data_IF_158478249106
#
_entry.id   IF_158478249106
#
_cell.length_a   1.000
_cell.length_b   1.000
_cell.length_c   1.000
_cell.angle_alpha   90.00
_cell.angle_beta   90.00
_cell.angle_gamma   90.00
#
_symmetry.space_group_name_H-M   'P 1'
#
loop_
_entity.id
_entity.type
_entity.pdbx_description
1 polymer ?
#
# COMPACT_ATOMS: atom_id res chain seq x y z
N UNK A 1 44.06 27.88 -25.74
CA UNK A 1 43.77 26.76 -25.39
C UNK A 1 42.92 26.81 -24.32
N UNK A 2 41.54 26.16 -24.93
CA UNK A 2 40.41 26.22 -24.18
C UNK A 2 40.88 24.72 -23.15
N UNK A 3 40.00 24.99 -21.96
CA UNK A 3 40.05 23.91 -21.13
C UNK A 3 39.40 22.88 -21.15
N UNK A 4 39.80 21.07 -20.93
CA UNK A 4 39.30 20.37 -20.97
C UNK A 4 37.94 20.46 -19.99
N UNK A 5 36.50 20.24 -20.47
CA UNK A 5 35.11 19.91 -20.08
C UNK A 5 35.45 18.77 -18.97
N UNK A 6 35.10 19.39 -17.96
CA UNK A 6 34.94 17.91 -16.86
C UNK A 6 33.99 17.06 -17.30
N UNK A 7 34.10 15.89 -18.17
CA UNK A 7 33.14 14.88 -18.39
C UNK A 7 32.78 14.69 -17.05
N UNK A 8 31.19 15.10 -17.20
CA UNK A 8 30.39 14.62 -15.66
C UNK A 8 30.00 13.05 -15.49
N UNK A 9 30.85 12.85 -14.24
CA UNK A 9 30.84 11.58 -14.15
C UNK A 9 29.57 11.28 -14.13
N UNK A 10 28.74 10.19 -14.54
CA UNK A 10 27.07 8.90 -14.11
C UNK A 10 27.11 9.18 -12.74
N UNK A 11 26.50 9.84 -12.73
CA UNK A 11 26.06 10.00 -11.09
C UNK A 11 25.03 8.67 -10.83
N UNK A 12 26.27 8.00 -9.45
CA UNK A 12 25.28 6.75 -9.10
C UNK A 12 23.44 6.95 -8.31
N UNK A 13 22.47 6.75 -9.18
CA UNK A 13 21.43 6.94 -9.08
C UNK A 13 21.62 6.76 -7.21
N UNK A 14 20.40 7.95 -7.06
CA UNK A 14 20.38 8.11 -5.32
C UNK A 14 19.69 6.59 -4.82
N UNK A 15 20.03 6.25 -3.36
CA UNK A 15 19.38 5.07 -2.84
C UNK A 15 18.11 4.72 -2.98
N UNK A 16 17.16 5.91 -2.71
CA UNK A 16 15.78 5.70 -2.64
C UNK A 16 15.16 5.63 -4.14
N UNK A 17 15.89 5.62 -5.67
CA UNK A 17 15.55 5.40 -7.00
C UNK A 17 15.91 4.11 -7.06
N UNK A 18 17.04 3.84 -6.39
CA UNK A 18 17.40 2.30 -6.00
C UNK A 18 16.27 1.15 -5.70
N UNK A 19 15.71 1.69 -4.73
CA UNK A 19 14.66 0.95 -4.24
C UNK A 19 13.34 1.19 -4.35
N UNK A 20 13.11 2.07 -5.76
CA UNK A 20 11.56 1.90 -6.26
C UNK A 20 11.69 1.08 -7.41
N UNK A 21 12.99 1.27 -7.98
CA UNK A 21 13.55 0.36 -9.18
C UNK A 21 12.90 -0.75 -9.08
N UNK A 22 13.66 -1.25 -7.46
CA UNK A 22 13.48 -2.96 -7.21
C UNK A 22 12.15 -3.35 -7.17
N UNK A 23 11.28 -2.21 -6.27
CA UNK A 23 10.16 -2.56 -6.10
C UNK A 23 8.98 -2.37 -7.67
N UNK A 24 9.16 -1.27 -8.76
CA UNK A 24 8.73 -1.69 -9.73
C UNK A 24 9.18 -3.03 -10.51
N UNK A 25 10.24 -3.42 -10.82
CA UNK A 25 10.69 -4.89 -11.42
C UNK A 25 10.02 -5.96 -10.59
N UNK A 26 9.79 -6.24 -9.33
CA UNK A 26 8.82 -6.82 -8.40
C UNK A 26 7.53 -7.03 -8.69
N UNK A 27 6.82 -5.85 -8.84
CA UNK A 27 5.65 -5.48 -9.40
C UNK A 27 5.08 -6.26 -10.67
N UNK A 28 6.32 -6.08 -11.70
CA UNK A 28 6.35 -6.45 -13.01
C UNK A 28 6.37 -8.08 -12.81
N UNK A 29 7.37 -8.67 -12.33
CA UNK A 29 7.46 -9.99 -12.16
C UNK A 29 6.35 -10.45 -11.76
N UNK A 30 5.60 -10.01 -10.63
CA UNK A 30 4.65 -10.51 -10.14
C UNK A 30 3.02 -10.62 -11.46
N UNK A 31 3.13 -9.13 -11.92
CA UNK A 31 2.30 -9.43 -13.13
C UNK A 31 2.64 -10.04 -14.27
N UNK A 32 3.54 -11.00 -14.69
CA UNK A 32 4.06 -11.59 -15.78
C UNK A 32 3.83 -12.44 -15.11
N UNK A 33 3.56 -13.05 -13.60
CA UNK A 33 3.29 -14.61 -13.28
C UNK A 33 1.35 -14.61 -13.16
N UNK A 34 1.05 -13.58 -13.40
CA UNK A 34 -0.39 -13.96 -13.77
C UNK A 34 -1.36 -12.89 -12.41
N UNK A 35 -0.88 -12.41 -11.54
CA UNK A 35 -0.73 -12.13 -10.25
C UNK A 35 -1.45 -10.26 -10.77
N UNK A 36 -3.16 -9.96 -10.10
CA UNK A 36 -3.73 -9.01 -10.42
C UNK A 36 -3.23 -8.10 -8.88
N UNK A 37 -2.32 -7.15 -9.31
CA UNK A 37 -1.67 -6.04 -8.54
C UNK A 37 -2.90 -5.41 -8.07
N UNK A 38 -2.96 -4.82 -6.74
CA UNK A 38 -3.41 -4.22 -5.73
C UNK A 38 -2.75 -2.72 -5.22
N UNK A 39 -3.24 -2.07 -5.24
CA UNK A 39 -2.39 -1.13 -4.33
C UNK A 39 -3.67 -0.51 -3.25
N UNK A 40 -3.41 0.15 -2.15
CA UNK A 40 -4.27 -0.03 -0.69
C UNK A 40 -3.46 1.03 -0.02
N UNK A 41 -4.41 2.04 0.63
CA UNK A 41 -3.79 3.42 1.45
C UNK A 41 -4.77 3.70 2.24
N UNK A 42 -4.59 4.24 3.39
CA UNK A 42 -5.80 4.58 4.39
C UNK A 42 -4.98 5.81 4.96
N UNK A 43 -5.67 6.92 5.29
CA UNK A 43 -5.88 8.07 5.65
C UNK A 43 -6.89 8.62 6.88
N UNK A 44 -5.60 9.26 7.68
CA UNK A 44 -6.97 9.81 9.01
C UNK A 44 -6.38 11.25 9.68
N UNK A 45 -7.56 11.87 9.68
CA UNK A 45 -7.13 13.55 10.49
C UNK A 45 -7.82 13.36 11.78
N UNK A 46 -7.92 14.19 12.40
CA UNK A 46 -8.62 14.60 13.55
C UNK A 46 -9.16 16.29 13.57
N UNK A 47 -10.23 16.56 12.84
CA UNK A 47 -10.28 17.74 12.70
C UNK A 47 -11.29 18.42 14.18
N UNK A 48 -10.69 19.82 14.33
CA UNK A 48 -11.37 20.37 15.82
C UNK A 48 -13.03 20.52 15.74
N UNK A 49 -13.67 20.38 16.56
CA UNK A 49 -15.03 20.41 16.57
C UNK A 49 -16.38 18.98 15.78
N UNK A 50 -15.38 18.22 14.73
CA UNK A 50 -15.89 17.14 14.35
C UNK A 50 -15.63 15.59 15.20
N UNK A 51 -14.64 15.78 15.52
CA UNK A 51 -13.41 14.35 15.79
C UNK A 51 -12.53 13.39 14.93
N UNK A 52 -12.41 12.91 14.80
CA UNK A 52 -11.53 11.60 13.71
C UNK A 52 -12.62 11.36 12.33
N UNK A 53 -11.57 11.62 11.37
CA UNK A 53 -12.41 11.08 10.20
C UNK A 53 -11.49 10.66 9.67
N UNK A 54 -11.51 9.09 9.35
CA UNK A 54 -10.82 8.41 8.28
C UNK A 54 -11.42 7.99 6.56
N UNK A 55 -10.77 7.99 5.74
CA UNK A 55 -10.65 7.51 4.32
C UNK A 55 -9.77 6.21 3.49
N UNK A 56 -9.66 5.45 3.11
CA UNK A 56 -9.22 4.86 2.38
C UNK A 56 -9.24 4.99 0.62
N UNK A 57 -8.10 4.55 0.11
CA UNK A 57 -8.14 4.29 -1.19
C UNK A 57 -7.58 2.67 -1.75
N UNK A 58 -7.89 2.51 -2.71
CA UNK A 58 -7.82 1.40 -3.61
C UNK A 58 -7.74 1.67 -4.73
N UNK A 59 -6.62 1.12 -5.37
CA UNK A 59 -6.29 1.28 -7.14
C UNK A 59 -5.28 0.24 -7.44
N UNK A 60 -5.72 -0.09 -8.89
CA UNK A 60 -5.45 -1.04 -9.71
C UNK A 60 -5.69 -0.75 -11.11
N UNK A 61 -4.16 -0.77 -12.19
CA UNK A 61 -3.75 -0.86 -13.37
C UNK A 61 -4.94 -1.21 -14.05
N UNK A 62 -5.46 -2.47 -14.07
CA UNK A 62 -6.82 -3.17 -14.43
C UNK A 62 -8.20 -2.59 -14.40
N UNK A 63 -7.88 -1.02 -13.87
CA UNK A 63 -9.62 -0.41 -13.95
C UNK A 63 -10.48 -0.22 -12.39
N UNK A 64 -9.61 -0.72 -11.44
CA UNK A 64 -9.93 -0.42 -10.41
C UNK A 64 -9.58 0.68 -9.51
N UNK A 65 -10.59 1.75 -9.23
CA UNK A 65 -10.02 2.87 -8.61
C UNK A 65 -11.21 2.68 -7.15
N UNK A 66 -10.65 3.07 -6.20
CA UNK A 66 -12.27 3.47 -5.10
C UNK A 66 -11.30 4.90 -4.43
N UNK A 67 -11.76 5.97 -3.90
CA UNK A 67 -11.29 6.69 -2.89
C UNK A 67 -13.32 7.38 -2.07
N UNK A 68 -12.70 6.73 -0.79
CA UNK A 68 -13.57 6.52 0.26
C UNK A 68 -13.66 7.36 0.94
N UNK A 69 -14.65 7.41 2.19
CA UNK A 69 -14.80 7.74 3.33
C UNK A 69 -14.86 6.51 4.49
N UNK A 70 -13.76 6.53 5.18
CA UNK A 70 -14.19 4.98 5.94
C UNK A 70 -16.07 4.87 6.69
N UNK A 71 -16.80 4.25 7.02
CA UNK A 71 -17.82 4.19 7.29
C UNK A 71 -17.85 4.65 8.78
N UNK A 72 -19.30 5.52 8.95
CA UNK A 72 -19.25 6.64 10.40
C UNK A 72 -19.52 5.38 11.92
N UNK A 73 -19.81 4.39 11.60
CA UNK A 73 -19.73 2.91 12.55
C UNK A 73 -18.61 2.42 12.91
N UNK A 74 -17.24 2.54 12.20
CA UNK A 74 -16.09 2.48 12.01
C UNK A 74 -15.33 3.52 13.11
N UNK A 75 -14.41 2.91 13.71
CA UNK A 75 -13.30 3.87 14.81
C UNK A 75 -12.33 4.75 13.42
N UNK A 76 -12.11 5.60 13.15
CA UNK A 76 -11.81 6.46 12.54
C UNK A 76 -10.69 6.71 12.84
N UNK A 77 -9.52 5.81 12.37
CA UNK A 77 -8.17 5.81 12.44
C UNK A 77 -7.77 5.54 11.68
N UNK A 78 -6.19 5.55 11.40
CA UNK A 78 -5.11 5.12 10.50
C UNK A 78 -5.75 3.64 10.24
N UNK A 79 -5.15 3.01 10.92
CA UNK A 79 -5.38 1.59 11.21
C UNK A 79 -6.35 0.80 10.55
N UNK A 80 -7.66 1.22 11.03
CA UNK A 80 -8.78 0.61 10.65
C UNK A 80 -8.54 1.15 8.99
N UNK A 81 -8.67 2.95 8.63
CA UNK A 81 -8.61 2.56 7.11
C UNK A 81 -7.81 1.88 6.37
N UNK A 82 -6.18 1.98 6.83
CA UNK A 82 -5.57 0.70 5.91
C UNK A 82 -6.09 -0.78 5.87
N UNK A 83 -6.49 -1.39 6.88
CA UNK A 83 -7.43 -2.47 6.96
C UNK A 83 -8.46 -2.58 6.60
N UNK A 84 -9.45 -1.75 6.24
CA UNK A 84 -10.66 -1.45 5.60
C UNK A 84 -10.26 -1.60 4.35
N UNK A 85 -8.80 -0.68 3.73
CA UNK A 85 -8.66 -0.67 2.35
C UNK A 85 -8.00 -1.88 1.50
N UNK A 86 -7.52 -3.02 2.57
CA UNK A 86 -6.76 -3.74 2.58
C UNK A 86 -8.03 -5.30 1.84
N UNK A 87 -9.28 -5.29 2.58
CA UNK A 87 -10.80 -5.64 3.17
C UNK A 87 -11.66 -5.53 1.57
N UNK A 88 -11.40 -4.19 1.20
CA UNK A 88 -12.00 -3.67 0.00
C UNK A 88 -11.47 -3.89 -1.33
N UNK A 89 -10.03 -3.77 -1.27
CA UNK A 89 -8.73 -4.88 -2.21
C UNK A 89 -9.50 -6.06 -2.84
N UNK A 90 -9.43 -6.52 -1.50
CA UNK A 90 -9.52 -8.16 -1.69
C UNK A 90 -11.02 -8.81 -2.10
N UNK A 91 -11.81 -8.25 -1.93
CA UNK A 91 -13.22 -8.07 -1.81
C UNK A 91 -14.04 -7.64 -3.36
N UNK A 92 -13.15 -6.87 -3.95
CA UNK A 92 -13.20 -6.02 -5.42
C UNK A 92 -12.86 -6.84 -6.24
N UNK A 93 -12.57 -8.19 -6.32
CA UNK A 93 -11.49 -9.12 -7.45
C UNK A 93 -12.08 -10.50 -6.88
N UNK A 94 -12.35 -11.18 -8.33
CA UNK A 94 -12.47 -12.37 -8.60
C UNK A 94 -11.24 -13.08 -8.81
N UNK A 95 -10.43 -12.53 -8.72
CA UNK A 95 -8.65 -13.06 -9.57
C UNK A 95 -7.87 -14.14 -8.52
N UNK A 96 -7.57 -15.13 -8.97
CA UNK A 96 -7.45 -16.39 -7.97
C UNK A 96 -5.76 -16.15 -7.72
N UNK A 97 -5.35 -15.09 -8.21
CA UNK A 97 -3.89 -14.77 -7.78
C UNK A 97 -3.81 -12.98 -7.65
N UNK A 98 -4.45 -12.36 -6.38
CA UNK A 98 -3.69 -11.40 -6.04
C UNK A 98 -2.78 -11.28 -5.51
N UNK A 99 -1.78 -9.52 -5.57
CA UNK A 99 -1.08 -9.09 -4.77
C UNK A 99 -1.70 -8.14 -4.06
N UNK A 100 -1.45 -7.30 -3.08
CA UNK A 100 -1.68 -6.16 -2.27
C UNK A 100 -1.02 -5.61 -1.86
N UNK A 101 -0.42 -4.38 -2.55
CA UNK A 101 0.45 -3.78 -2.29
C UNK A 101 0.32 -2.55 -1.28
N UNK A 102 0.58 -2.31 -0.01
CA UNK A 102 0.11 -1.37 1.40
C UNK A 102 1.55 -1.00 1.93
N UNK A 103 1.68 -0.08 2.27
CA UNK A 103 2.48 1.16 3.23
C UNK A 103 2.27 1.00 4.75
N UNK A 104 1.44 0.22 5.17
CA UNK A 104 1.34 0.01 6.37
C UNK A 104 1.61 -1.22 6.64
N UNK A 105 2.50 -0.79 8.08
CA UNK A 105 3.22 -2.14 8.65
C UNK A 105 2.21 -2.68 9.55
N UNK A 106 1.14 -1.99 9.89
CA UNK A 106 0.04 -2.86 10.82
C UNK A 106 -1.07 -3.87 9.67
N UNK A 107 -1.15 -3.77 9.07
CA UNK A 107 -1.46 -5.11 7.62
C UNK A 107 -0.71 -5.94 7.20
N UNK A 108 0.50 -5.55 6.97
CA UNK A 108 1.28 -6.98 6.74
C UNK A 108 2.11 -7.22 7.85
N UNK A 109 1.99 -6.79 8.96
CA UNK A 109 2.52 -7.52 10.04
C UNK A 109 0.99 -8.13 10.38
N UNK A 110 0.07 -7.94 10.31
CA UNK A 110 -0.92 -8.63 11.00
C UNK A 110 -1.12 -9.97 10.05
N UNK A 111 -1.29 -9.57 8.23
CA UNK A 111 -1.25 -10.49 7.80
C UNK A 111 -0.38 -11.46 7.70
N UNK A 112 1.05 -10.83 7.64
CA UNK A 112 2.42 -11.91 7.80
C UNK A 112 2.42 -13.28 9.30
N UNK A 113 1.69 -12.61 10.36
CA UNK A 113 2.00 -13.56 11.17
C UNK A 113 1.06 -12.99 12.85
N UNK A 114 0.64 -11.65 12.90
CA UNK A 114 0.51 -11.20 14.24
C UNK A 114 -1.32 -11.72 14.31
N UNK A 115 -2.20 -11.20 13.40
CA UNK A 115 -3.02 -12.44 12.99
C UNK A 115 -3.56 -13.33 13.75
N UNK A 116 -2.46 -14.47 12.65
CA UNK A 116 -2.27 -16.01 13.29
C UNK A 116 -1.94 -16.02 14.69
N UNK A 117 -1.41 -15.23 15.46
CA UNK A 117 -0.86 -15.39 16.91
C UNK A 117 -2.14 -15.14 17.61
N UNK A 118 -2.90 -14.10 17.22
CA UNK A 118 -4.09 -13.95 17.79
C UNK A 118 -5.09 -14.38 17.97
N UNK A 119 -5.82 -15.25 16.51
CA UNK A 119 -6.39 -16.41 16.52
C UNK A 119 -6.07 -17.64 17.43
N UNK A 120 -4.60 -18.65 17.49
CA UNK A 120 -4.48 -19.12 18.42
C UNK A 120 -4.47 -18.82 19.84
N UNK A 121 -4.50 -17.57 20.08
CA UNK A 121 -4.91 -16.85 21.84
C UNK A 121 -5.95 -16.88 21.96
N UNK A 122 -7.11 -16.94 20.84
CA UNK A 122 -8.49 -16.72 21.26
C UNK A 122 -8.51 -14.55 20.96
N UNK A 123 -8.18 -14.33 20.42
CA UNK A 123 -8.05 -12.75 19.90
C UNK A 123 -7.48 -12.17 20.62
N UNK A 124 -6.61 -12.71 21.33
CA UNK A 124 -5.91 -11.79 22.61
C UNK A 124 -4.28 -11.92 22.16
#
# INVERSE_FOLDING_TARGET
PIPPSKVRGTRRPNRKLQEVGEVENAIECLQSEGFHVIYTDGSAEILPGVGGIAGYGVYSECGLSISAFLPTDQRQTINTAELFAAIQALGSTESAKIAVCTDSSYVYGGASGSARRWMVRGWK
#
